data_IF_271790581151
#
_entry.id   IF_271790581151
#
_cell.length_a   1.000
_cell.length_b   1.000
_cell.length_c   1.000
_cell.angle_alpha   90.00
_cell.angle_beta   90.00
_cell.angle_gamma   90.00
#
_symmetry.space_group_name_H-M   'P 1'
#
loop_
_entity.id
_entity.type
_entity.pdbx_description
1 polymer ?
#
# COMPACT_ATOMS: atom_id res chain seq x y z
N UNK A 1 22.76 -19.82 -1.15
CA UNK A 1 21.42 -20.21 -2.07
C UNK A 1 20.56 -19.03 -1.98
N UNK A 2 20.44 -19.13 -3.77
CA UNK A 2 19.18 -18.16 -4.17
C UNK A 2 18.21 -18.16 -3.56
N UNK A 3 17.27 -16.87 -2.84
CA UNK A 3 16.32 -17.05 -2.09
C UNK A 3 15.10 -16.75 -2.75
N UNK A 4 14.00 -17.57 -2.61
CA UNK A 4 12.87 -17.09 -3.02
C UNK A 4 12.13 -15.67 -2.67
N UNK A 5 11.61 -14.83 -3.28
CA UNK A 5 10.65 -12.99 -2.58
C UNK A 5 10.46 -13.35 -1.32
N UNK A 6 9.44 -14.43 -1.37
CA UNK A 6 8.56 -14.89 0.29
C UNK A 6 9.95 -14.80 1.21
N UNK A 7 10.67 -15.99 0.77
CA UNK A 7 12.22 -16.44 1.81
C UNK A 7 12.92 -14.98 1.86
N UNK A 8 13.31 -14.14 1.07
CA UNK A 8 14.01 -12.74 0.99
C UNK A 8 13.42 -11.84 1.87
N UNK A 9 11.89 -11.58 1.71
CA UNK A 9 10.96 -10.82 2.66
C UNK A 9 11.17 -11.41 4.18
N UNK A 10 10.87 -12.15 4.40
CA UNK A 10 10.72 -12.95 5.80
C UNK A 10 12.42 -12.89 6.47
N UNK A 11 13.20 -13.16 5.75
CA UNK A 11 14.66 -13.26 6.31
C UNK A 11 14.84 -11.56 6.44
N UNK A 12 14.67 -10.72 5.80
CA UNK A 12 14.85 -9.67 6.17
C UNK A 12 14.14 -8.71 7.53
N UNK A 13 12.98 -9.29 7.86
CA UNK A 13 11.85 -9.09 9.14
C UNK A 13 12.63 -9.97 10.12
N UNK A 14 12.93 -11.13 10.05
CA UNK A 14 13.74 -11.71 10.75
C UNK A 14 15.41 -11.42 11.15
N UNK A 15 15.82 -10.69 10.36
CA UNK A 15 17.07 -10.03 10.51
C UNK A 15 18.26 -11.17 10.32
N UNK A 16 17.63 -11.95 9.51
CA UNK A 16 18.27 -13.08 9.17
C UNK A 16 19.48 -12.97 7.59
N UNK A 17 20.87 -13.61 7.29
CA UNK A 17 21.26 -13.22 6.22
C UNK A 17 20.81 -13.32 4.75
N UNK A 18 20.72 -12.39 3.68
CA UNK A 18 19.82 -12.39 2.71
C UNK A 18 20.84 -12.79 1.70
N UNK A 19 20.58 -13.12 0.44
CA UNK A 19 20.98 -12.59 -1.17
C UNK A 19 21.36 -11.87 -1.82
N UNK A 20 19.91 -11.30 -1.34
CA UNK A 20 20.09 -9.43 -1.91
C UNK A 20 19.32 -9.09 -1.06
N UNK A 21 19.40 -7.26 -1.11
CA UNK A 21 17.93 -6.56 -0.36
C UNK A 21 16.97 -6.85 -0.78
N UNK A 22 15.79 -6.92 -0.35
CA UNK A 22 14.48 -7.29 -0.61
C UNK A 22 14.07 -5.46 -1.33
N UNK A 23 12.70 -5.83 -1.79
CA UNK A 23 12.48 -4.09 -2.96
C UNK A 23 11.33 -4.62 -2.94
N UNK A 24 10.47 -3.33 -2.90
CA UNK A 24 8.93 -3.63 -3.19
C UNK A 24 8.71 -2.06 -3.68
N UNK A 25 8.50 -2.08 -5.18
CA UNK A 25 7.66 -1.08 -5.77
C UNK A 25 6.63 -0.80 -5.72
N UNK A 26 6.34 0.03 -5.36
CA UNK A 26 4.72 0.95 -5.73
C UNK A 26 4.57 2.03 -7.08
N UNK A 27 3.87 1.73 -8.31
CA UNK A 27 3.83 2.50 -9.06
C UNK A 27 2.13 2.97 -9.17
N UNK A 28 2.12 4.26 -9.36
CA UNK A 28 1.07 4.79 -9.99
C UNK A 28 0.76 4.24 -11.38
N UNK A 29 -0.72 3.58 -11.60
CA UNK A 29 -1.08 2.55 -13.12
C UNK A 29 -0.31 3.42 -14.13
N UNK A 30 -0.10 4.95 -14.51
CA UNK A 30 0.18 5.36 -15.28
C UNK A 30 1.89 5.38 -15.42
N UNK A 31 2.29 5.63 -14.67
CA UNK A 31 3.97 5.51 -14.31
C UNK A 31 4.32 3.65 -14.86
N UNK A 32 3.16 2.94 -14.44
CA UNK A 32 3.56 1.15 -14.85
C UNK A 32 3.11 1.37 -16.29
N UNK A 33 1.99 1.62 -16.94
CA UNK A 33 2.22 1.98 -18.08
C UNK A 33 3.52 2.80 -19.21
N UNK A 34 3.44 3.58 -18.81
CA UNK A 34 5.47 4.49 -19.05
C UNK A 34 6.25 3.35 -18.85
N UNK A 35 6.43 3.02 -17.64
CA UNK A 35 7.91 2.05 -17.60
C UNK A 35 7.62 0.79 -18.65
N UNK A 36 6.61 0.41 -19.10
CA UNK A 36 6.20 -0.62 -19.79
C UNK A 36 6.36 -0.76 -21.51
N UNK A 37 5.94 1.04 -21.80
CA UNK A 37 5.86 0.85 -23.17
C UNK A 37 7.17 1.62 -23.31
N UNK A 38 7.95 2.59 -22.44
CA UNK A 38 9.07 3.28 -23.11
C UNK A 38 10.61 3.38 -22.39
N UNK A 39 10.16 2.51 -21.11
CA UNK A 39 11.30 2.79 -20.36
C UNK A 39 11.86 1.39 -20.13
N UNK A 40 11.77 0.10 -19.78
CA UNK A 40 12.02 -0.87 -19.78
C UNK A 40 10.56 -2.39 -20.04
N UNK A 41 10.58 -2.86 -21.01
CA UNK A 41 9.09 -3.68 -21.53
C UNK A 41 9.03 -4.33 -20.84
N UNK A 42 8.20 -5.72 -20.76
CA UNK A 42 8.14 -6.73 -20.08
C UNK A 42 8.63 -7.23 -20.79
N UNK A 43 9.44 -8.82 -20.29
CA UNK A 43 9.63 -9.60 -21.33
C UNK A 43 8.59 -11.11 -21.35
N UNK A 44 7.71 -10.96 -20.89
CA UNK A 44 6.54 -11.88 -21.32
C UNK A 44 5.47 -11.07 -22.52
N UNK A 45 5.22 -12.22 -23.40
CA UNK A 45 4.60 -11.64 -24.50
C UNK A 45 2.96 -11.88 -23.56
N UNK A 46 2.71 -12.57 -22.78
CA UNK A 46 1.27 -12.14 -22.23
C UNK A 46 1.34 -10.81 -21.79
N UNK A 47 2.50 -10.16 -20.83
CA UNK A 47 2.05 -8.66 -19.82
C UNK A 47 2.30 -7.64 -21.10
N UNK A 48 3.29 -7.92 -22.07
CA UNK A 48 3.48 -7.42 -23.75
C UNK A 48 2.01 -6.56 -24.27
N UNK A 49 1.25 -7.93 -24.67
CA UNK A 49 0.15 -7.87 -24.75
C UNK A 49 -1.02 -6.96 -23.93
N UNK A 50 -0.92 -7.24 -22.52
CA UNK A 50 -2.28 -6.51 -22.03
C UNK A 50 -1.52 -5.24 -21.19
N UNK A 51 -0.57 -5.20 -20.81
CA UNK A 51 -0.10 -3.63 -21.09
C UNK A 51 0.21 -2.86 -21.88
N UNK A 52 -0.04 -3.13 -23.21
CA UNK A 52 0.68 -2.49 -24.53
C UNK A 52 -0.99 -2.60 -24.76
N UNK A 53 -2.09 -3.18 -24.14
CA UNK A 53 -3.56 -2.96 -24.57
C UNK A 53 -4.12 -1.80 -23.97
N UNK A 54 -3.84 -2.00 -22.27
CA UNK A 54 -4.34 -0.86 -21.42
C UNK A 54 -3.49 0.88 -21.84
N UNK A 55 -2.27 0.36 -22.37
CA UNK A 55 -1.85 1.54 -22.88
C UNK A 55 -2.46 2.29 -24.59
N UNK A 56 -2.51 1.57 -24.82
CA UNK A 56 -3.18 1.90 -26.65
C UNK A 56 -4.87 2.61 -26.48
N UNK A 57 -5.37 1.69 -25.15
CA UNK A 57 -6.72 2.40 -24.90
C UNK A 57 -6.81 3.82 -24.39
N UNK A 58 -5.34 3.85 -23.55
CA UNK A 58 -5.45 5.22 -22.75
C UNK A 58 -5.31 6.34 -23.86
N UNK A 59 -3.99 6.05 -24.34
CA UNK A 59 -3.79 6.63 -25.91
C UNK A 59 -4.93 7.56 -26.62
N UNK A 60 -5.83 6.65 -26.60
CA UNK A 60 -7.22 6.54 -27.34
C UNK A 60 -8.31 7.39 -27.00
N UNK A 61 -8.00 7.36 -25.63
CA UNK A 61 -9.55 7.93 -25.08
C UNK A 61 -9.87 9.01 -25.06
N UNK A 62 -10.96 9.24 -25.34
CA UNK A 62 -12.17 10.58 -25.67
C UNK A 62 -11.49 11.45 -24.84
N UNK A 63 -11.41 11.21 -23.48
CA UNK A 63 -10.92 12.03 -22.21
C UNK A 63 -10.00 11.68 -21.74
N UNK A 64 -9.18 13.00 -20.72
CA UNK A 64 -8.23 12.16 -19.90
C UNK A 64 -8.55 11.48 -18.66
N UNK A 65 -9.93 11.44 -18.41
CA UNK A 65 -10.88 11.09 -17.32
C UNK A 65 -10.75 9.36 -17.69
N UNK A 66 -11.09 9.14 -19.12
CA UNK A 66 -11.34 7.88 -19.36
C UNK A 66 -10.24 7.48 -19.63
N UNK A 67 -8.83 8.03 -20.21
CA UNK A 67 -7.47 7.70 -20.13
C UNK A 67 -7.26 6.63 -18.79
N UNK A 68 -7.58 7.97 -18.04
CA UNK A 68 -7.38 7.35 -16.30
C UNK A 68 -7.82 6.59 -15.82
N UNK A 69 -9.16 6.38 -16.11
CA UNK A 69 -10.33 5.47 -15.87
C UNK A 69 -8.95 3.55 -16.69
N UNK A 70 -8.46 3.84 -17.99
CA UNK A 70 -8.41 2.72 -18.44
C UNK A 70 -6.73 2.17 -17.57
N UNK A 71 -5.81 3.59 -17.25
CA UNK A 71 -4.72 3.17 -16.49
C UNK A 71 -5.39 2.00 -15.32
N UNK A 72 -6.12 3.16 -14.60
CA UNK A 72 -6.69 2.31 -13.04
C UNK A 72 -6.53 0.67 -13.22
N UNK A 73 -7.13 0.28 -14.25
CA UNK A 73 -7.27 -1.50 -14.28
C UNK A 73 -6.23 -2.07 -14.99
N UNK A 74 -4.86 -1.27 -15.39
CA UNK A 74 -3.90 -1.87 -15.58
C UNK A 74 -2.80 -2.48 -14.55
N UNK A 75 -3.48 -1.83 -12.69
CA UNK A 75 -3.02 -2.17 -11.89
C UNK A 75 -3.22 -3.46 -11.54
N UNK A 76 -4.19 -4.56 -12.05
CA UNK A 76 -4.44 -5.65 -12.13
C UNK A 76 -3.70 -6.46 -11.95
N UNK A 77 -2.73 -6.25 -13.19
CA UNK A 77 -2.01 -6.81 -14.77
C UNK A 77 -0.10 -6.62 -14.34
N UNK A 78 -0.14 -5.47 -13.11
CA UNK A 78 1.07 -5.14 -12.50
C UNK A 78 1.83 -6.29 -12.06
N UNK A 79 1.38 -7.21 -11.02
CA UNK A 79 2.53 -7.84 -10.59
C UNK A 79 3.78 -8.32 -10.68
N UNK A 80 3.51 -9.49 -12.00
CA UNK A 80 4.88 -10.18 -12.59
C UNK A 80 5.71 -9.30 -13.65
N UNK A 81 5.29 -8.12 -14.17
CA UNK A 81 6.36 -6.89 -14.22
C UNK A 81 6.65 -6.32 -13.44
N UNK A 82 6.47 -6.15 -11.87
CA UNK A 82 7.12 -5.60 -10.81
C UNK A 82 8.04 -6.66 -10.38
N UNK A 83 7.78 -7.46 -10.75
CA UNK A 83 8.78 -8.87 -10.46
C UNK A 83 10.04 -8.84 -10.90
N UNK A 84 9.68 -8.93 -12.74
CA UNK A 84 10.84 -8.58 -13.58
C UNK A 84 11.51 -7.41 -13.19
N UNK A 85 11.09 -6.19 -12.97
CA UNK A 85 11.70 -4.51 -12.39
C UNK A 85 12.43 -5.25 -11.35
N UNK A 86 12.24 -5.95 -10.45
CA UNK A 86 13.17 -6.28 -9.33
C UNK A 86 12.38 -6.73 -7.84
N UNK A 87 10.90 -6.32 -7.83
CA UNK A 87 10.18 -6.53 -6.96
C UNK A 87 9.89 -7.40 -6.12
N UNK A 88 10.25 -7.78 -4.94
CA UNK A 88 10.31 -8.73 -4.31
C UNK A 88 8.65 -9.01 -3.60
N UNK A 89 7.89 -7.93 -2.88
CA UNK A 89 6.48 -8.10 -3.14
C UNK A 89 5.84 -7.25 -3.53
N UNK A 90 4.77 -8.07 -4.31
CA UNK A 90 3.42 -7.64 -4.71
C UNK A 90 2.18 -7.50 -4.05
N UNK A 91 1.75 -6.16 -4.27
CA UNK A 91 0.56 -6.27 -3.32
C UNK A 91 -0.86 -6.72 -4.36
N UNK A 92 -2.12 -6.59 -3.66
CA UNK A 92 -3.23 -6.98 -4.20
C UNK A 92 -3.75 -6.12 -3.22
N UNK A 93 -4.97 -5.46 -4.10
CA UNK A 93 -5.82 -4.73 -3.10
C UNK A 93 -7.20 -5.63 -3.47
N UNK A 94 -7.92 -6.09 -2.04
CA UNK A 94 -9.27 -6.79 -1.82
C UNK A 94 -10.46 -6.86 -2.43
N UNK A 95 -10.27 -5.00 -2.29
CA UNK A 95 -11.66 -4.18 -2.71
C UNK A 95 -11.52 -3.70 -4.50
N UNK A 96 -10.61 -3.79 -5.25
CA UNK A 96 -10.26 -3.65 -6.44
C UNK A 96 -10.71 -4.99 -7.82
N UNK A 97 -11.23 -6.13 -6.86
CA UNK A 97 -11.71 -7.21 -7.34
C UNK A 97 -12.96 -6.92 -7.60
N UNK A 98 -13.35 -7.63 -9.09
CA UNK A 98 -14.81 -7.40 -9.57
C UNK A 98 -16.32 -8.20 -8.72
N UNK A 99 -15.87 -8.92 -7.53
CA UNK A 99 -16.85 -9.46 -6.37
C UNK A 99 -16.81 -8.11 -5.82
N UNK A 100 -16.19 -6.92 -5.35
CA UNK A 100 -16.56 -6.15 -4.23
C UNK A 100 -17.27 -4.75 -5.24
N UNK A 101 -17.02 -4.47 -6.36
CA UNK A 101 -17.82 -3.86 -7.36
C UNK A 101 -19.85 -3.70 -7.86
N UNK A 102 -20.57 -3.20 -6.89
CA UNK A 102 -21.54 -3.64 -7.27
C UNK A 102 -22.16 -2.89 -8.23
N UNK A 103 -21.66 -1.41 -9.07
CA UNK A 103 -22.46 -1.47 -9.87
C UNK A 103 -21.33 0.19 -10.66
N UNK A 104 -21.51 0.29 -12.08
CA UNK A 104 -20.68 0.79 -12.40
C UNK A 104 -21.45 1.12 -13.58
N UNK A 105 -21.43 2.69 -13.55
CA UNK A 105 -21.84 3.65 -14.71
C UNK A 105 -21.01 4.77 -14.85
N UNK A 106 -20.77 5.30 -16.50
CA UNK A 106 -20.73 6.03 -17.09
C UNK A 106 -21.54 7.32 -17.05
N UNK A 107 -21.45 8.45 -16.45
CA UNK A 107 -22.14 9.77 -16.81
C UNK A 107 -21.22 10.49 -16.24
N UNK A 108 -21.99 11.95 -17.54
CA UNK A 108 -20.78 12.86 -17.77
C UNK A 108 -19.63 12.94 -18.01
N UNK A 109 -18.99 11.82 -18.67
CA UNK A 109 -17.69 11.29 -19.22
C UNK A 109 -16.87 10.79 -17.80
N UNK A 110 -17.79 10.69 -16.66
CA UNK A 110 -16.91 10.41 -15.97
C UNK A 110 -17.19 8.46 -15.15
N UNK A 111 -16.00 7.92 -15.36
CA UNK A 111 -16.18 6.44 -14.43
C UNK A 111 -17.02 6.76 -12.93
N UNK A 112 -18.21 6.17 -12.37
CA UNK A 112 -18.52 5.98 -11.12
C UNK A 112 -18.76 4.30 -10.87
N UNK A 113 -18.33 4.46 -9.39
CA UNK A 113 -18.48 3.09 -9.10
C UNK A 113 -18.87 3.11 -8.01
N UNK A 114 -19.91 1.67 -7.35
CA UNK A 114 -20.63 1.90 -6.61
C UNK A 114 -19.84 0.35 -6.10
N UNK A 115 -19.45 0.13 -4.64
CA UNK A 115 -18.69 -1.03 -4.51
C UNK A 115 -20.05 -1.27 -3.35
N UNK A 116 -19.54 -2.86 -2.91
CA UNK A 116 -20.14 -3.31 -1.88
C UNK A 116 -20.58 -2.73 -0.47
N UNK A 117 -19.89 -1.53 0.04
CA UNK A 117 -20.17 -0.63 1.24
C UNK A 117 -21.04 0.06 1.14
N UNK A 118 -21.14 0.56 -0.17
CA UNK A 118 -22.21 1.49 -0.56
C UNK A 118 -21.48 2.91 -0.83
N UNK A 119 -20.18 2.73 -0.73
CA UNK A 119 -18.87 4.13 -1.14
C UNK A 119 -19.43 4.31 -2.30
N UNK A 120 -19.65 5.49 -3.40
CA UNK A 120 -19.45 6.07 -4.35
C UNK A 120 -18.27 6.56 -4.90
N UNK A 121 -17.13 6.03 -5.90
CA UNK A 121 -16.41 6.57 -6.22
C UNK A 121 -16.01 7.16 -7.52
N UNK A 122 -15.02 8.08 -8.05
CA UNK A 122 -15.30 8.82 -9.34
C UNK A 122 -13.75 8.77 -9.53
N UNK A 123 -13.33 8.69 -10.83
CA UNK A 123 -11.87 9.30 -11.40
C UNK A 123 -11.76 10.86 -10.76
N UNK A 124 -11.24 10.98 -9.82
CA UNK A 124 -10.58 12.08 -10.08
C UNK A 124 -9.03 12.77 -9.66
N UNK A 125 -9.38 13.80 -11.00
CA UNK A 125 -7.41 13.16 -11.64
C UNK A 125 -6.96 11.82 -12.06
N UNK A 126 -5.38 11.67 -11.24
CA UNK A 126 -5.22 10.49 -11.35
C UNK A 126 -5.73 9.04 -10.60
N UNK A 127 -6.57 9.56 -9.15
CA UNK A 127 -6.85 8.33 -8.43
C UNK A 127 -8.58 8.10 -8.70
N UNK A 128 -8.93 7.01 -7.85
CA UNK A 128 -10.33 6.46 -7.79
C UNK A 128 -10.73 7.29 -6.51
N UNK A 129 -11.12 8.37 -6.14
CA UNK A 129 -11.92 9.02 -4.98
C UNK A 129 -13.16 8.81 -4.43
N UNK A 130 -13.10 8.85 -3.18
CA UNK A 130 -14.56 8.92 -2.75
C UNK A 130 -15.62 10.32 -3.19
N UNK A 131 -16.68 10.10 -3.50
CA UNK A 131 -17.24 11.25 -4.26
C UNK A 131 -18.57 11.11 -3.41
N UNK A 132 -18.73 10.57 -2.90
CA UNK A 132 -20.51 10.03 -1.88
C UNK A 132 -20.09 8.95 -1.34
N UNK A 133 -20.17 9.43 0.56
CA UNK A 133 -19.72 8.54 1.05
C UNK A 133 -20.93 8.09 1.90
N UNK A 134 -21.57 6.83 2.09
CA UNK A 134 -22.66 5.94 2.53
C UNK A 134 -22.99 6.76 4.01
N UNK A 135 -22.28 7.12 4.92
CA UNK A 135 -22.86 7.95 6.13
C UNK A 135 -22.66 9.26 5.77
N UNK A 136 -24.25 10.09 5.95
CA UNK A 136 -23.93 10.90 5.85
C UNK A 136 -24.20 12.04 7.24
N UNK A 137 -24.86 11.25 8.37
CA UNK A 137 -25.38 11.24 9.54
C UNK A 137 -24.28 10.88 10.59
N UNK A 138 -24.55 11.01 11.87
CA UNK A 138 -24.21 9.72 12.87
C UNK A 138 -24.82 8.92 12.74
N UNK A 139 -25.86 9.08 12.67
CA UNK A 139 -27.10 8.14 12.80
C UNK A 139 -26.80 6.78 11.88
N UNK A 140 -26.32 7.49 11.04
CA UNK A 140 -26.06 6.20 9.72
C UNK A 140 -24.80 5.56 10.30
N UNK A 141 -23.71 5.99 10.96
CA UNK A 141 -22.73 5.78 11.21
C UNK A 141 -23.14 4.41 12.27
N UNK A 142 -23.47 4.98 13.38
CA UNK A 142 -24.37 4.04 14.36
C UNK A 142 -25.03 3.20 13.97
N UNK A 143 -25.96 2.94 12.76
CA UNK A 143 -26.61 2.05 12.51
C UNK A 143 -25.89 1.01 10.86
N UNK A 144 -24.62 1.54 11.16
CA UNK A 144 -24.21 1.18 9.59
C UNK A 144 -23.49 -0.31 10.09
N UNK A 145 -23.95 -1.49 8.96
CA UNK A 145 -23.41 -3.06 8.78
C UNK A 145 -22.92 -3.14 7.56
N UNK A 146 -21.54 -3.93 7.93
CA UNK A 146 -20.35 -3.70 6.65
C UNK A 146 -20.90 -5.57 6.06
N UNK A 147 -20.77 -5.53 5.17
CA UNK A 147 -20.87 -6.36 3.89
C UNK A 147 -20.19 -7.40 4.33
N UNK A 148 -20.55 -8.83 4.22
CA UNK A 148 -20.15 -10.07 4.66
C UNK A 148 -19.24 -10.68 3.28
N UNK A 149 -17.94 -10.27 3.63
CA UNK A 149 -16.88 -10.56 2.69
C UNK A 149 -15.91 -11.73 3.18
N UNK A 150 -16.68 -12.85 3.51
CA UNK A 150 -16.13 -14.38 3.77
C UNK A 150 -15.60 -15.37 2.93
N UNK A 151 -16.71 -15.09 1.93
CA UNK A 151 -16.67 -15.96 0.57
C UNK A 151 -15.51 -16.38 -0.21
N UNK A 152 -15.10 -17.12 -0.10
CA UNK A 152 -13.32 -17.61 -0.72
C UNK A 152 -13.74 -16.77 -2.19
N UNK A 153 -14.31 -17.14 -2.87
CA UNK A 153 -14.51 -16.11 -4.53
C UNK A 153 -13.71 -14.37 -4.24
N UNK A 154 -13.69 -14.53 -3.20
CA UNK A 154 -13.35 -12.72 -3.11
C UNK A 154 -12.08 -12.72 -2.90
N UNK A 155 -11.12 -13.75 -3.22
CA UNK A 155 -9.66 -13.78 -2.66
C UNK A 155 -8.91 -14.72 -4.17
N UNK A 156 -9.81 -14.80 -4.97
CA UNK A 156 -9.54 -15.71 -6.33
C UNK A 156 -8.56 -15.24 -7.14
N UNK A 157 -8.01 -14.20 -7.04
CA UNK A 157 -7.07 -13.51 -8.04
C UNK A 157 -5.88 -14.11 -6.70
N UNK A 158 -5.78 -13.81 -5.62
CA UNK A 158 -4.86 -13.89 -5.02
C UNK A 158 -4.32 -16.12 -4.79
N UNK A 159 -5.67 -16.36 -4.89
CA UNK A 159 -5.18 -17.94 -5.03
C UNK A 159 -4.79 -18.31 -6.30
N UNK A 160 -5.11 -18.03 -7.26
CA UNK A 160 -4.67 -18.07 -9.00
C UNK A 160 -3.35 -17.93 -8.74
N UNK A 161 -2.93 -16.50 -8.31
CA UNK A 161 -1.39 -15.97 -8.22
C UNK A 161 -0.52 -16.80 -7.50
N UNK A 162 -0.81 -17.51 -6.53
CA UNK A 162 -0.08 -18.16 -5.51
C UNK A 162 0.03 -19.27 -6.34
N UNK A 163 -1.08 -20.23 -6.59
CA UNK A 163 -0.51 -21.22 -7.76
C UNK A 163 0.75 -21.53 -8.84
N UNK A 164 0.00 -19.94 -9.56
CA UNK A 164 1.12 -20.23 -10.42
C UNK A 164 2.64 -19.42 -10.02
N UNK A 165 2.76 -19.06 -8.98
CA UNK A 165 3.64 -18.58 -8.89
C UNK A 165 4.14 -18.73 -6.84
N UNK A 166 4.71 -20.28 -6.45
CA UNK A 166 4.82 -20.23 -5.27
C UNK A 166 6.06 -19.56 -4.40
N UNK A 167 7.00 -19.08 -5.19
CA UNK A 167 8.22 -18.25 -4.74
C UNK A 167 7.66 -16.66 -4.49
N UNK A 168 6.76 -16.53 -4.61
CA UNK A 168 6.45 -14.94 -5.14
C UNK A 168 5.84 -14.20 -3.33
N UNK A 169 6.49 -12.80 -2.83
CA UNK A 169 6.05 -12.79 -1.66
C UNK A 169 4.60 -11.66 -1.87
N UNK A 170 3.89 -12.24 -1.46
CA UNK A 170 1.93 -11.52 -1.71
C UNK A 170 1.67 -11.19 -0.78
N UNK A 171 1.58 -9.19 -0.93
CA UNK A 171 0.80 -8.41 0.14
C UNK A 171 -0.39 -8.55 -0.31
N UNK A 172 -1.46 -8.39 0.93
CA UNK A 172 -2.62 -7.80 0.56
C UNK A 172 -2.90 -6.88 1.56
N UNK A 173 -3.67 -5.23 0.76
CA UNK A 173 -4.18 -4.60 1.46
C UNK A 173 -5.33 -4.94 2.71
N UNK A 174 -5.44 -4.41 3.79
CA UNK A 174 -6.72 -4.16 4.69
C UNK A 174 -7.19 -2.75 5.46
N UNK A 175 -8.24 -2.63 5.40
CA UNK A 175 -8.45 -0.84 5.71
C UNK A 175 -7.75 -1.23 7.61
N UNK A 176 -7.30 -0.47 7.78
CA UNK A 176 -7.30 0.36 9.24
C UNK A 176 -8.32 0.84 9.63
N UNK A 177 -8.61 1.53 11.00
CA UNK A 177 -10.05 2.11 11.51
C UNK A 177 -9.97 3.25 11.43
N UNK A 178 -9.20 3.81 11.31
CA UNK A 178 -8.61 5.51 11.28
C UNK A 178 -8.93 6.48 9.74
N UNK A 179 -7.87 5.86 9.24
CA UNK A 179 -7.56 6.69 7.51
C UNK A 179 -8.56 6.02 6.89
N UNK A 180 -9.22 4.85 6.91
CA UNK A 180 -10.45 3.82 6.31
C UNK A 180 -11.47 4.65 6.44
N UNK A 181 -11.93 4.56 7.21
CA UNK A 181 -12.86 5.51 8.32
C UNK A 181 -13.52 6.68 7.26
N UNK A 182 -12.63 7.44 6.92
CA UNK A 182 -12.97 8.79 6.21
C UNK A 182 -13.79 8.41 4.87
N UNK A 183 -13.45 7.05 4.20
CA UNK A 183 -14.50 7.07 3.10
C UNK A 183 -15.69 6.31 3.46
N UNK A 184 -16.08 6.14 4.47
CA UNK A 184 -17.99 6.03 5.30
C UNK A 184 -18.41 7.52 5.26
N UNK A 185 -17.42 8.16 5.99
CA UNK A 185 -18.29 9.22 6.18
C UNK A 185 -17.56 10.95 6.44
N UNK A 186 -16.65 10.70 5.62
CA UNK A 186 -15.98 12.37 4.97
C UNK A 186 -14.69 12.37 6.53
N UNK A 187 -13.51 13.14 5.94
CA UNK A 187 -12.49 13.43 7.19
C UNK A 187 -12.72 14.49 8.12
N UNK A 188 -13.40 14.96 7.64
CA UNK A 188 -14.00 16.65 8.50
C UNK A 188 -14.97 16.11 9.97
N UNK A 189 -15.92 15.14 8.85
CA UNK A 189 -16.89 14.48 9.82
C UNK A 189 -16.19 13.35 11.12
N UNK A 190 -15.36 12.46 10.55
CA UNK A 190 -14.60 11.53 11.13
C UNK A 190 -13.84 12.63 12.60
N UNK A 191 -13.03 13.30 12.48
CA UNK A 191 -12.46 13.99 13.26
C UNK A 191 -13.66 15.03 14.68
N UNK A 192 -14.59 15.66 13.79
CA UNK A 192 -15.44 15.81 14.48
C UNK A 192 -16.17 14.99 15.51
N UNK A 193 -16.66 14.13 14.86
CA UNK A 193 -17.18 12.97 15.84
C UNK A 193 -16.72 12.23 16.55
N UNK A 194 -15.42 11.97 16.34
CA UNK A 194 -14.44 11.77 18.05
C UNK A 194 -14.24 12.31 18.79
N UNK A 195 -14.77 13.57 18.84
CA UNK A 195 -14.67 14.87 19.86
C UNK A 195 -16.23 14.63 20.65
N UNK A 196 -17.32 14.96 19.31
CA UNK A 196 -18.83 15.18 19.91
C UNK A 196 -19.71 14.06 20.14
N UNK A 197 -19.12 12.71 19.39
CA UNK A 197 -19.50 11.30 19.46
C UNK A 197 -18.45 9.83 19.74
N UNK A 198 -18.01 10.39 21.26
CA UNK A 198 -16.48 9.31 20.62
C UNK A 198 -17.06 7.81 20.51
N UNK A 199 -18.55 7.37 21.89
CA UNK A 199 -18.76 6.52 22.14
C UNK A 199 -19.37 5.57 20.42
N UNK A 200 -19.71 6.65 19.69
CA UNK A 200 -20.03 5.78 18.36
C UNK A 200 -19.48 5.75 17.11
N UNK A 201 -18.02 6.49 17.76
CA UNK A 201 -16.92 6.20 16.36
C UNK A 201 -16.13 5.07 17.10
N UNK A 202 -16.10 5.20 18.32
CA UNK A 202 -15.57 3.67 18.80
C UNK A 202 -16.18 2.36 18.44
N UNK A 203 -17.80 2.54 18.33
CA UNK A 203 -18.04 1.26 18.21
C UNK A 203 -18.00 1.05 16.60
N UNK A 204 -18.06 2.21 15.49
CA UNK A 204 -17.90 1.94 14.43
C UNK A 204 -16.46 1.10 14.22
N UNK A 205 -15.19 1.60 14.85
CA UNK A 205 -14.17 1.54 14.55
C UNK A 205 -13.92 0.05 15.31
N UNK A 206 -14.88 -0.40 15.92
CA UNK A 206 -14.80 -2.35 16.77
C UNK A 206 -15.56 -2.52 15.54
N UNK A 207 -16.34 -2.60 15.03
CA UNK A 207 -16.97 -2.97 13.84
C UNK A 207 -16.07 -3.54 12.26
N UNK A 208 -15.93 -2.27 12.35
CA UNK A 208 -14.77 -1.73 11.34
C UNK A 208 -13.03 -3.25 11.33
N UNK A 209 -12.55 -2.66 12.41
CA UNK A 209 -11.51 -3.77 13.20
C UNK A 209 -12.35 -5.48 13.02
N UNK A 210 -13.44 -5.77 13.45
CA UNK A 210 -13.82 -7.23 12.98
C UNK A 210 -13.76 -7.65 12.05
N UNK A 211 -14.89 -6.83 10.56
CA UNK A 211 -14.49 -6.86 9.56
C UNK A 211 -13.51 -6.86 8.63
N UNK A 212 -12.27 -6.22 9.17
CA UNK A 212 -10.73 -6.40 8.71
C UNK A 212 -10.64 -7.41 8.75
N UNK A 213 -10.98 -8.32 10.29
CA UNK A 213 -10.37 -9.90 10.48
C UNK A 213 -10.66 -10.49 9.35
N UNK A 214 -12.38 -10.67 9.01
CA UNK A 214 -12.46 -11.39 7.90
C UNK A 214 -11.94 -11.56 6.57
N UNK A 215 -11.47 -10.52 6.30
CA UNK A 215 -10.63 -10.33 5.02
C UNK A 215 -9.36 -10.54 5.33
N UNK A 216 -8.39 -10.43 6.36
CA UNK A 216 -7.48 -10.98 6.83
C UNK A 216 -7.65 -12.40 6.60
N UNK A 217 -8.29 -13.02 7.24
CA UNK A 217 -8.32 -14.68 7.06
C UNK A 217 -8.60 -14.49 5.99
N UNK A 218 -9.74 -14.32 5.09
CA UNK A 218 -9.84 -14.91 3.22
C UNK A 218 -8.46 -14.82 3.04
N UNK A 219 -7.99 -13.45 3.02
CA UNK A 219 -6.52 -12.69 2.04
C UNK A 219 -5.25 -14.16 2.53
N UNK A 220 -4.77 -14.36 3.89
CA UNK A 220 -3.98 -15.60 4.26
C UNK A 220 -4.43 -16.96 3.73
N UNK A 221 -5.49 -17.30 4.17
CA UNK A 221 -6.05 -18.79 3.70
C UNK A 221 -6.27 -18.61 2.23
N UNK A 222 -5.85 -17.32 1.41
CA UNK A 222 -6.08 -17.93 -0.20
C UNK A 222 -4.48 -17.69 -0.69
N UNK A 223 -3.23 -17.22 0.35
CA UNK A 223 -1.62 -17.69 0.57
C UNK A 223 -1.39 -16.35 0.73
N UNK A 224 -1.64 -15.24 0.71
CA UNK A 224 -1.05 -14.18 1.05
C UNK A 224 -0.04 -14.29 2.46
N UNK A 225 1.56 -13.75 2.19
CA UNK A 225 2.59 -14.14 2.95
C UNK A 225 2.46 -12.33 4.02
N UNK A 226 1.94 -11.49 3.20
CA UNK A 226 1.70 -9.88 3.98
C UNK A 226 0.65 -9.51 3.96
N UNK A 227 -0.04 -8.99 5.35
CA UNK A 227 -1.09 -8.39 5.56
C UNK A 227 -0.88 -6.87 5.20
N UNK A 228 -0.83 -5.75 4.50
CA UNK A 228 -0.57 -4.39 4.33
C UNK A 228 -2.42 -3.73 5.25
N UNK A 229 -1.59 -2.90 6.35
CA UNK A 229 -3.07 -2.22 7.14
C UNK A 229 -2.65 -1.20 6.81
N UNK A 230 -3.78 -0.51 5.55
CA UNK A 230 -4.11 0.85 5.01
C UNK A 230 -4.34 1.75 6.08
N UNK A 231 -3.63 2.16 7.04
CA UNK A 231 -4.20 3.19 8.48
C UNK A 231 -2.95 5.00 8.42
N UNK A 232 -3.38 5.83 7.73
CA UNK A 232 -2.52 6.71 7.78
C UNK A 232 -2.64 7.79 8.97
N UNK A 233 -1.54 7.87 9.91
CA UNK A 233 -1.61 8.61 10.55
C UNK A 233 -0.91 10.38 10.34
N UNK A 234 -0.19 10.57 9.65
CA UNK A 234 0.94 11.34 9.99
C UNK A 234 0.26 12.53 8.71
N UNK A 235 0.34 13.69 8.79
CA UNK A 235 0.66 14.41 7.79
C UNK A 235 1.98 15.06 7.39
N UNK A 236 2.56 15.79 6.66
CA UNK A 236 3.91 16.31 6.32
C UNK A 236 4.72 16.92 7.77
N UNK A 237 4.09 17.50 8.32
CA UNK A 237 4.92 17.68 9.54
C UNK A 237 4.39 17.24 11.26
N UNK A 238 3.44 16.89 11.48
CA UNK A 238 2.65 15.78 12.81
C UNK A 238 1.90 14.66 12.37
N UNK A 239 1.67 14.33 13.46
CA UNK A 239 0.17 13.65 13.21
C UNK A 239 -0.85 13.93 12.97
N UNK A 240 -1.66 13.56 12.51
CA UNK A 240 -3.13 13.95 11.82
C UNK A 240 -4.38 14.19 13.52
N UNK A 241 -4.40 13.16 14.86
CA UNK A 241 -4.43 13.72 16.16
C UNK A 241 -3.50 13.17 17.16
N UNK A 242 -3.92 13.96 18.07
CA UNK A 242 -2.69 13.57 19.73
C UNK A 242 -2.60 12.30 19.50
N UNK A 243 -1.47 11.86 19.81
CA UNK A 243 -0.80 11.05 20.27
C UNK A 243 -1.83 10.16 21.42
N UNK A 244 -2.29 10.55 22.42
CA UNK A 244 -3.15 10.30 23.09
C UNK A 244 -4.46 9.80 22.44
N UNK A 245 -5.29 10.84 21.23
CA UNK A 245 -6.68 10.32 21.38
C UNK A 245 -6.26 9.14 20.28
N UNK A 246 -5.19 9.21 19.36
CA UNK A 246 -4.49 7.89 18.25
C UNK A 246 -4.62 6.30 19.56
N UNK A 247 -3.91 6.44 20.19
CA UNK A 247 -3.46 5.10 21.78
C UNK A 247 -5.55 5.00 22.05
N UNK A 248 -6.07 5.93 22.69
CA UNK A 248 -7.06 5.89 22.68
C UNK A 248 -8.42 5.01 21.51
N UNK A 249 -8.05 5.79 20.13
CA UNK A 249 -9.04 5.31 19.31
C UNK A 249 -8.37 4.21 18.41
N UNK A 250 -7.25 4.37 17.84
CA UNK A 250 -6.89 3.39 16.57
C UNK A 250 -5.83 2.31 17.35
N UNK A 251 -5.10 2.74 18.63
CA UNK A 251 -4.30 2.10 18.71
C UNK A 251 -4.67 0.52 19.17
N UNK A 252 -5.77 0.05 19.82
CA UNK A 252 -6.65 -1.13 20.64
C UNK A 252 -6.73 -1.68 19.17
N UNK A 253 -7.50 -1.53 18.17
CA UNK A 253 -7.92 -1.91 17.08
C UNK A 253 -6.76 -2.46 15.98
N UNK A 254 -5.61 -1.60 15.67
CA UNK A 254 -4.73 -1.70 14.98
C UNK A 254 -3.69 -3.22 15.50
N UNK A 255 -3.73 -3.30 17.19
CA UNK A 255 -2.97 -4.09 18.05
C UNK A 255 -4.09 -5.59 17.61
N UNK A 256 -5.12 -5.44 17.85
CA UNK A 256 -6.21 -6.73 17.01
C UNK A 256 -5.97 -7.34 16.09
N UNK A 257 -5.42 -6.45 15.06
CA UNK A 257 -5.32 -6.79 13.26
C UNK A 257 -4.19 -7.38 13.57
N UNK A 258 -3.35 -7.07 14.13
CA UNK A 258 -2.31 -7.67 14.12
C UNK A 258 -1.53 -8.67 14.86
N UNK A 259 -2.32 -9.09 15.82
CA UNK A 259 -2.43 -10.00 16.63
C UNK A 259 -3.56 -11.14 15.50
N UNK A 260 -3.96 -10.42 14.91
CA UNK A 260 -4.80 -11.79 14.18
C UNK A 260 -3.83 -12.25 12.85
N UNK A 261 -3.13 -11.15 12.78
CA UNK A 261 -2.12 -11.90 11.07
C UNK A 261 -1.32 -12.74 11.86
N UNK A 262 -0.42 -12.71 13.06
CA UNK A 262 0.61 -13.28 13.88
C UNK A 262 -0.02 -14.67 13.67
N UNK A 263 -1.45 -14.60 14.20
CA UNK A 263 -2.11 -16.14 14.74
C UNK A 263 -2.40 -16.89 13.79
N UNK A 264 -2.31 -16.21 12.15
CA UNK A 264 -2.41 -16.82 10.83
C UNK A 264 -1.37 -17.59 10.21
N UNK A 265 0.19 -16.87 11.07
CA UNK A 265 1.44 -17.18 10.61
C UNK A 265 1.75 -16.19 8.96
N UNK A 266 1.03 -14.83 8.96
CA UNK A 266 1.43 -14.10 7.80
C UNK A 266 2.11 -12.73 8.50
N UNK A 267 2.71 -12.33 7.80
CA UNK A 267 3.54 -10.54 8.27
C UNK A 267 2.92 -9.51 8.32
N UNK A 268 2.47 -8.39 9.31
CA UNK A 268 2.26 -7.08 9.77
C UNK A 268 2.80 -6.21 8.93
N UNK A 269 2.11 -5.50 7.82
CA UNK A 269 2.80 -4.11 7.28
C UNK A 269 1.93 -3.11 8.21
N UNK A 270 2.40 -2.63 9.02
CA UNK A 270 1.51 -1.40 8.97
C UNK A 270 2.30 -0.03 7.94
N UNK A 271 0.97 0.38 7.04
CA UNK A 271 1.22 1.24 5.75
C UNK A 271 0.42 2.54 7.02
N UNK A 272 1.52 3.67 6.85
CA UNK A 272 1.15 5.09 7.61
C UNK A 272 2.30 6.08 6.64
N UNK A 273 1.59 7.15 5.66
CA UNK A 273 1.76 8.21 5.40
C UNK A 273 2.15 9.04 6.62
N UNK A 274 3.24 10.25 6.05
CA UNK A 274 3.61 11.06 7.24
C UNK A 274 4.42 11.12 7.93
N UNK A 275 5.04 11.74 8.90
CA UNK A 275 5.43 12.37 10.02
C UNK A 275 4.47 10.92 11.19
N UNK A 276 5.55 9.90 11.64
CA UNK A 276 4.78 8.98 12.04
C UNK A 276 5.76 9.19 13.03
N UNK A 277 7.32 8.93 13.28
CA UNK A 277 8.07 8.92 14.60
C UNK A 277 7.63 9.46 15.53
N UNK A 278 6.37 9.77 16.26
CA UNK A 278 5.81 9.97 17.84
C UNK A 278 5.06 8.75 17.91
N UNK A 279 4.94 7.82 17.30
CA UNK A 279 4.14 6.78 17.55
C UNK A 279 5.03 5.27 17.27
N UNK A 280 6.45 5.53 16.78
CA UNK A 280 7.13 4.54 16.64
C UNK A 280 7.51 3.45 17.99
N UNK A 281 7.21 3.75 19.59
CA UNK A 281 6.94 2.98 20.46
C UNK A 281 5.97 2.11 20.38
N UNK A 282 4.48 3.05 20.16
CA UNK A 282 3.53 2.31 20.11
C UNK A 282 3.24 1.03 19.07
N UNK A 283 3.94 1.43 17.64
CA UNK A 283 3.93 0.40 16.65
C UNK A 283 4.66 -0.69 16.94
N UNK A 284 5.73 -0.34 17.57
CA UNK A 284 6.30 -1.70 18.04
C UNK A 284 5.85 -2.13 19.10
N UNK A 285 5.06 -1.80 19.96
CA UNK A 285 4.11 -2.08 20.94
C UNK A 285 2.67 -3.02 19.89
N UNK A 286 2.98 -2.41 19.23
CA UNK A 286 1.49 -3.48 18.38
C UNK A 286 1.78 -4.97 18.02
N UNK A 287 2.94 -4.75 18.11
CA UNK A 287 3.74 -6.33 17.20
C UNK A 287 3.96 -6.08 15.68
N UNK A 288 3.98 -4.81 14.94
CA UNK A 288 3.75 -4.87 13.55
C UNK A 288 5.31 -5.06 12.83
N UNK A 289 4.77 -6.25 12.04
CA UNK A 289 6.76 -6.21 11.65
C UNK A 289 7.23 -5.28 10.81
N UNK A 290 6.51 -5.04 10.22
CA UNK A 290 6.93 -3.80 9.02
C UNK A 290 6.13 -2.69 9.08
N UNK A 291 7.06 -1.45 8.96
CA UNK A 291 6.21 -0.23 8.92
C UNK A 291 6.68 0.16 7.43
N UNK A 292 5.75 0.97 6.28
CA UNK A 292 5.91 1.51 5.08
C UNK A 292 4.71 2.50 5.67
N UNK A 293 5.26 3.79 4.42
CA UNK A 293 6.42 4.25 3.75
C UNK A 293 7.79 4.59 4.64
N UNK A 294 7.33 4.75 5.67
CA UNK A 294 8.50 5.48 6.72
C UNK A 294 9.31 6.34 6.24
N UNK A 295 8.39 7.58 5.66
CA UNK A 295 8.59 8.71 5.19
C UNK A 295 9.84 10.18 5.57
N UNK A 296 11.18 10.01 5.18
CA UNK A 296 12.55 11.01 5.21
C UNK A 296 11.72 12.40 5.25
N UNK A 297 11.17 12.40 4.33
CA UNK A 297 10.75 13.82 3.38
C UNK A 297 9.56 14.40 4.53
N UNK A 298 8.74 13.97 5.26
CA UNK A 298 7.91 14.12 6.38
C UNK A 298 8.82 14.51 7.43
N UNK A 299 10.16 14.40 8.10
CA UNK A 299 10.74 14.42 8.79
C UNK A 299 11.10 13.51 9.74
N UNK A 300 10.99 12.14 8.80
CA UNK A 300 11.14 11.36 9.97
C UNK A 300 12.67 10.56 9.74
N UNK A 301 12.99 10.39 10.97
CA UNK A 301 14.62 10.51 11.14
C UNK A 301 14.79 8.92 11.26
N UNK A 302 14.83 8.34 10.30
CA UNK A 302 15.44 6.96 9.83
C UNK A 302 16.96 6.30 9.84
N UNK A 303 18.01 6.81 10.45
CA UNK A 303 19.07 6.56 11.45
C UNK A 303 18.97 5.99 12.63
N UNK A 304 18.00 7.37 13.68
CA UNK A 304 18.05 7.34 14.76
C UNK A 304 16.78 6.13 15.02
N UNK A 305 15.44 6.33 13.89
CA UNK A 305 14.54 4.90 14.51
C UNK A 305 14.84 3.47 14.27
N UNK A 306 15.94 3.30 13.01
CA UNK A 306 16.65 2.19 13.00
C UNK A 306 17.84 1.91 14.41
N UNK A 307 18.41 2.53 14.78
CA UNK A 307 19.57 2.76 15.90
C UNK A 307 18.30 2.13 16.87
N UNK A 308 17.09 2.91 17.34
CA UNK A 308 15.63 2.52 18.74
C UNK A 308 15.17 1.24 18.47
N UNK A 309 14.86 1.11 17.61
CA UNK A 309 13.70 0.14 16.80
C UNK A 309 13.84 -1.37 15.90
N UNK A 310 15.36 -0.81 14.93
CA UNK A 310 16.10 -1.83 14.07
C UNK A 310 15.99 -3.61 14.00
N UNK A 311 16.08 -3.68 15.56
CA UNK A 311 15.97 -4.84 16.28
C UNK A 311 14.64 -5.88 15.95
N UNK A 312 13.15 -4.81 16.03
CA UNK A 312 12.09 -5.28 16.33
C UNK A 312 10.79 -4.61 15.11
N UNK A 313 10.94 -3.76 14.46
CA UNK A 313 10.63 -3.33 12.95
C UNK A 313 11.51 -3.43 12.12
N UNK A 314 10.69 -3.84 10.91
CA UNK A 314 11.74 -3.47 9.69
C UNK A 314 11.03 -2.51 9.06
N UNK A 315 11.66 -1.65 8.72
CA UNK A 315 11.07 -0.23 7.61
C UNK A 315 11.34 -0.41 6.32
N UNK A 316 10.42 -0.19 5.82
CA UNK A 316 10.21 -0.22 4.16
C UNK A 316 10.04 1.07 3.71
N UNK A 317 11.63 1.63 3.33
CA UNK A 317 11.69 2.98 2.95
C UNK A 317 12.51 3.10 1.59
N UNK A 318 12.92 3.99 1.42
CA UNK A 318 14.49 4.41 0.92
C UNK A 318 14.11 5.50 -0.76
N UNK A 319 13.43 5.14 -1.21
CA UNK A 319 13.06 5.67 -2.74
C UNK A 319 11.93 6.76 -2.69
N UNK A 320 12.42 7.82 -2.78
CA UNK A 320 11.97 9.64 -2.45
C UNK A 320 10.47 9.75 -3.86
N UNK A 321 9.13 9.10 -3.75
CA UNK A 321 8.41 9.55 -4.19
C UNK A 321 7.88 11.12 -4.81
N UNK A 322 8.20 11.82 -3.55
CA UNK A 322 7.89 13.25 -3.24
C UNK A 322 8.49 13.73 -4.26
N UNK A 323 9.65 13.99 -4.47
CA UNK A 323 10.77 14.67 -4.83
C UNK A 323 11.58 14.08 -6.04
N UNK A 324 11.75 13.23 -6.42
CA UNK A 324 12.00 12.60 -7.43
C UNK A 324 11.98 13.31 -8.75
N UNK A 325 10.84 13.79 -9.30
CA UNK A 325 10.53 14.18 -10.46
C UNK A 325 11.24 16.04 -10.26
N UNK A 326 11.43 16.22 -9.46
CA UNK A 326 12.55 17.82 -9.43
C UNK A 326 13.96 17.31 -9.02
N UNK A 327 14.41 16.10 -9.07
CA UNK A 327 15.75 15.99 -8.91
C UNK A 327 16.44 15.73 -9.89
N UNK A 328 18.45 15.61 -9.77
CA UNK A 328 19.49 15.59 -11.03
C UNK A 328 19.57 13.78 -10.80
N UNK A 329 19.67 13.01 -11.33
CA UNK A 329 20.05 12.02 -11.68
C UNK A 329 20.99 11.29 -10.82
N UNK A 330 21.83 12.40 -10.15
CA UNK A 330 22.95 12.21 -9.28
C UNK A 330 22.30 12.44 -7.98
N UNK A 331 21.40 13.19 -7.98
CA UNK A 331 20.54 13.20 -6.84
C UNK A 331 19.38 12.22 -6.15
N UNK A 332 19.42 11.82 -7.46
CA UNK A 332 18.31 10.02 -7.36
C UNK A 332 19.06 8.94 -7.19
N UNK A 333 20.52 8.83 -7.42
CA UNK A 333 21.26 7.54 -7.43
C UNK A 333 21.79 7.82 -5.44
N UNK A 334 22.11 9.45 -5.51
CA UNK A 334 22.81 9.66 -3.87
C UNK A 334 21.70 9.50 -2.73
N UNK A 335 20.00 9.76 -3.27
CA UNK A 335 19.28 9.42 -2.14
C UNK A 335 19.05 7.85 -1.91
N UNK A 336 18.77 7.67 -3.27
CA UNK A 336 18.23 5.71 -2.62
C UNK A 336 19.56 5.14 -2.13
N UNK A 337 20.90 5.16 -2.42
CA UNK A 337 22.32 4.96 -1.85
C UNK A 337 22.38 5.14 -0.63
N UNK A 338 22.11 6.57 0.29
CA UNK A 338 22.09 6.92 1.59
C UNK A 338 21.34 6.23 2.24
N UNK A 339 19.38 6.20 2.14
CA UNK A 339 18.67 5.46 2.67
C UNK A 339 19.31 4.04 2.70
N UNK A 340 19.52 3.11 1.87
CA UNK A 340 20.09 1.89 1.77
C UNK A 340 21.07 2.01 2.87
N UNK A 341 22.21 2.69 2.48
CA UNK A 341 23.55 2.49 3.30
C UNK A 341 22.72 2.47 5.12
N UNK A 342 22.13 3.49 5.39
CA UNK A 342 21.65 3.31 6.86
C UNK A 342 20.65 1.85 6.68
N UNK A 343 19.75 1.96 6.05
CA UNK A 343 18.52 0.93 6.35
C UNK A 343 18.89 -0.57 6.43
N UNK A 344 20.41 -1.01 5.64
CA UNK A 344 20.42 -2.39 5.80
C UNK A 344 21.88 -3.02 7.06
N UNK A 345 21.80 -1.82 7.84
CA UNK A 345 22.48 -1.81 9.11
C UNK A 345 21.32 -2.65 9.98
N UNK A 346 22.22 -3.41 10.02
CA UNK A 346 21.38 -4.18 11.28
C UNK A 346 19.92 -5.48 10.81
N UNK A 347 20.03 -5.79 9.72
CA UNK A 347 18.98 -6.00 8.78
C UNK A 347 17.25 -5.37 8.92
N UNK A 348 16.36 -5.98 8.82
CA UNK A 348 15.39 -5.19 9.11
C UNK A 348 15.11 -3.66 8.27
N UNK A 349 15.32 -4.22 6.94
CA UNK A 349 14.87 -2.80 5.71
C UNK A 349 14.31 -3.56 4.87
N UNK A 350 13.92 -3.26 4.02
CA UNK A 350 12.97 -3.36 2.31
C UNK A 350 12.98 -2.21 1.98
N UNK A 351 14.07 -2.16 0.81
CA UNK A 351 13.98 -0.98 -0.12
C UNK A 351 12.99 -0.58 -0.86
N UNK A 352 11.82 0.57 -0.47
CA UNK A 352 10.85 0.65 -1.34
C UNK A 352 10.70 2.31 -1.84
N UNK A 353 9.44 2.65 -2.28
CA UNK A 353 9.00 3.69 -2.77
C UNK A 353 8.71 4.17 -1.09
N UNK A 354 8.00 5.36 -1.19
CA UNK A 354 7.92 6.17 0.10
C UNK A 354 6.47 6.53 -0.22
N UNK A 355 6.05 6.62 -1.53
CA UNK A 355 4.79 6.60 -2.11
C UNK A 355 4.80 5.71 -3.08
N UNK A 356 3.28 5.99 -3.94
CA UNK A 356 3.16 5.50 -5.77
C UNK A 356 4.31 6.63 -6.43
N UNK A 357 4.87 6.18 -7.10
CA UNK A 357 6.04 6.58 -8.24
C UNK A 357 4.62 7.02 -9.50
N UNK A 358 5.03 8.01 -9.24
CA UNK A 358 3.91 8.98 -10.79
C UNK A 358 4.44 8.99 -11.95
N UNK A 359 3.74 9.35 -12.71
CA UNK A 359 4.11 9.18 -13.79
C UNK A 359 4.68 10.97 -14.81
N UNK A 360 4.98 11.44 -13.56
CA UNK A 360 5.27 12.85 -13.95
C UNK A 360 6.83 13.04 -13.88
N UNK A 361 7.65 11.66 -13.18
CA UNK A 361 9.26 11.55 -13.21
C UNK A 361 9.25 11.44 -14.75
N UNK A 362 10.85 12.48 -14.85
CA UNK A 362 11.82 12.29 -15.82
C UNK A 362 11.98 10.63 -15.87
N UNK A 363 12.02 10.49 -17.38
CA UNK A 363 12.92 9.51 -17.99
C UNK A 363 14.47 8.88 -17.56
N UNK A 364 15.21 9.50 -17.55
CA UNK A 364 16.67 9.54 -16.95
C UNK A 364 16.52 9.48 -15.71
N UNK A 365 15.21 9.93 -15.08
CA UNK A 365 15.72 9.83 -13.36
C UNK A 365 14.69 8.16 -13.06
N UNK A 366 14.30 7.98 -13.82
CA UNK A 366 13.51 6.26 -13.81
C UNK A 366 14.83 5.43 -13.97
N UNK A 367 15.25 5.91 -14.85
CA UNK A 367 16.42 4.81 -15.66
C UNK A 367 17.26 4.57 -14.22
N UNK A 368 18.04 6.02 -13.72
CA UNK A 368 18.91 5.90 -12.85
C UNK A 368 18.24 5.30 -11.83
N UNK A 369 17.08 5.55 -11.51
CA UNK A 369 16.28 4.79 -10.06
C UNK A 369 16.79 3.07 -10.12
N UNK A 370 16.34 2.41 -11.30
CA UNK A 370 16.49 1.02 -11.84
C UNK A 370 17.66 1.10 -11.71
N UNK A 371 18.56 1.69 -12.31
CA UNK A 371 20.02 1.44 -12.01
C UNK A 371 20.85 1.69 -10.65
N UNK A 372 20.19 2.50 -9.58
CA UNK A 372 20.97 2.46 -8.63
C UNK A 372 20.19 1.01 -7.71
N UNK A 373 18.69 0.63 -7.87
CA UNK A 373 18.53 -0.47 -7.01
C UNK A 373 19.31 -1.57 -7.25
N UNK A 374 19.04 -2.33 -8.68
CA UNK A 374 20.38 -2.54 -9.10
C UNK A 374 21.58 -3.21 -8.76
N UNK A 375 22.29 -1.87 -8.17
CA UNK A 375 23.56 -1.42 -7.71
C UNK A 375 23.44 -2.06 -6.10
N UNK A 376 22.50 -0.99 -5.36
CA UNK A 376 22.43 -0.95 -4.16
C UNK A 376 21.63 -2.23 -3.47
N UNK A 377 20.77 -3.71 -4.01
CA UNK A 377 20.26 -4.41 -3.75
C UNK A 377 21.98 -6.04 -3.71
N UNK A 378 22.34 -5.69 -4.75
CA UNK A 378 24.00 -6.78 -4.79
C UNK A 378 24.41 -6.54 -3.51
N UNK A 379 24.52 -7.84 -2.79
CA UNK A 379 25.25 -7.31 -2.09
C UNK A 379 26.85 -7.26 -1.84
N UNK A 380 27.50 -6.69 -1.40
CA UNK A 380 29.14 -6.56 -1.16
C UNK A 380 29.49 -7.28 -0.53
#
# INVERSE_FOLDING_TARGET
MKMTSKQRVRAAVERKPLDRLPVMLWFEPQMLLKCASEIEPPRSLLDKAVLGGFELIRRNAPSEQLANAAALFAYTAQHDYLRQLGSDIVDFHWFFGPSIIKSVNIKDGNLNITDRYGIKRSVVGLYLETVEPPCKTIEDVASYEFPDLTHPALYAQIRMYRALRPGASIACWVPGVQDSSQHWMGLQNLYTWMIERPDVIMNFFAAMARHSLDVIRGAVAAGADVIIIMDDYGSQKNLLMSKRMWERFTFPFLKMQVDEIHRLGALAMLHSCGHVEPLLDKIVESGADMLHPFQPTAGNNLALAKQKYGGELCFVTGIDAQSMSMMTPAQVAGSIRENAEVGRKGGGFVLSCTHYLQEDIPEQNIKTMFKTIKKETALT
#
